data_IF_815745410377
#
_entry.id   IF_815745410377
#
_cell.length_a   1.000
_cell.length_b   1.000
_cell.length_c   1.000
_cell.angle_alpha   90.00
_cell.angle_beta   90.00
_cell.angle_gamma   90.00
#
_symmetry.space_group_name_H-M   'P 1'
#
loop_
_entity.id
_entity.type
_entity.pdbx_description
1 polymer ?
#
# COMPACT_ATOMS: atom_id res chain seq x y z
N UNK A 1 2.61 7.37 -10.81
CA UNK A 1 1.58 8.02 -10.64
C UNK A 1 1.52 9.27 -9.68
N UNK A 2 0.73 10.23 -9.93
CA UNK A 2 0.90 11.27 -9.36
C UNK A 2 -0.04 11.84 -8.18
N UNK A 3 -1.40 10.37 -7.70
CA UNK A 3 -2.15 9.86 -6.78
C UNK A 3 -1.56 9.08 -6.25
N UNK A 4 -0.57 8.80 -5.85
CA UNK A 4 -0.03 7.50 -5.54
C UNK A 4 -0.24 7.97 -3.76
N UNK A 5 -0.87 6.73 -2.89
CA UNK A 5 -1.21 6.98 -1.78
C UNK A 5 -0.83 5.22 -0.14
N UNK A 6 0.33 4.65 -1.34
CA UNK A 6 1.15 3.26 -0.73
C UNK A 6 1.83 2.97 -2.20
N UNK A 7 3.03 2.28 -1.73
CA UNK A 7 3.60 1.61 -2.34
C UNK A 7 3.61 -0.45 -2.12
N UNK A 8 3.35 -1.00 -3.04
CA UNK A 8 3.74 -2.36 -2.89
C UNK A 8 5.13 -3.22 -3.18
N UNK A 9 5.37 -4.37 -2.71
CA UNK A 9 6.87 -4.66 -3.15
C UNK A 9 6.97 -6.05 -2.99
N UNK A 10 5.71 -6.38 -2.57
CA UNK A 10 5.85 -8.21 -2.10
C UNK A 10 5.74 -8.68 -3.96
N UNK A 11 5.91 -10.14 -3.82
CA UNK A 11 6.09 -11.35 -4.62
C UNK A 11 4.69 -11.17 -4.92
N UNK A 12 4.44 -11.60 -6.51
CA UNK A 12 3.26 -12.42 -6.82
C UNK A 12 2.76 -13.77 -6.43
N UNK A 13 2.36 -13.53 -5.63
CA UNK A 13 1.52 -15.16 -4.70
C UNK A 13 0.32 -15.88 -5.16
N UNK A 14 0.96 -16.89 -5.97
CA UNK A 14 0.02 -18.20 -6.64
C UNK A 14 -0.12 -19.47 -6.03
N UNK A 15 -0.59 -18.76 -4.75
CA UNK A 15 -1.06 -19.60 -3.74
C UNK A 15 -0.82 -21.31 -3.66
N UNK A 16 0.51 -21.45 -3.87
CA UNK A 16 1.49 -22.55 -4.37
C UNK A 16 0.96 -23.70 -5.92
N UNK A 17 0.54 -22.79 -6.78
CA UNK A 17 -0.34 -23.30 -7.88
C UNK A 17 1.36 -23.04 -8.47
N UNK A 18 2.00 -22.40 -8.67
CA UNK A 18 3.32 -21.56 -8.96
C UNK A 18 4.13 -20.90 -8.08
N UNK A 19 5.46 -21.71 -8.14
CA UNK A 19 6.38 -20.22 -7.66
C UNK A 19 6.12 -18.95 -7.31
N UNK A 20 6.22 -18.28 -6.36
CA UNK A 20 6.20 -16.59 -6.13
C UNK A 20 6.91 -16.10 -6.96
N UNK A 21 7.01 -15.10 -7.60
CA UNK A 21 7.76 -14.22 -8.49
C UNK A 21 7.79 -12.76 -8.02
N UNK A 22 8.98 -11.98 -8.29
CA UNK A 22 8.98 -11.09 -8.12
C UNK A 22 8.06 -9.88 -9.00
N UNK A 23 7.62 -8.93 -9.19
CA UNK A 23 7.04 -8.01 -9.74
C UNK A 23 8.16 -7.37 -10.81
N UNK A 24 7.78 -7.66 -12.06
CA UNK A 24 9.05 -7.30 -12.94
C UNK A 24 9.76 -6.03 -12.80
N UNK A 25 9.23 -5.21 -12.06
CA UNK A 25 9.21 -3.66 -12.62
C UNK A 25 9.91 -3.06 -11.10
N UNK A 26 9.87 -4.02 -9.99
CA UNK A 26 10.11 -3.82 -8.29
C UNK A 26 9.14 -3.16 -8.16
N UNK A 27 9.24 -2.43 -6.45
CA UNK A 27 7.71 -2.01 -5.65
C UNK A 27 7.18 -0.52 -6.80
N UNK A 28 5.74 -0.80 -6.42
CA UNK A 28 5.05 0.07 -7.64
C UNK A 28 4.30 0.82 -6.70
N UNK A 29 3.90 2.06 -7.09
CA UNK A 29 3.05 2.96 -6.09
C UNK A 29 1.48 2.40 -6.33
N UNK A 30 0.56 2.75 -5.51
CA UNK A 30 -0.97 2.32 -5.41
C UNK A 30 -1.47 3.59 -5.98
N UNK A 31 -1.85 3.46 -6.86
CA UNK A 31 -3.36 4.82 -7.14
C UNK A 31 -4.45 5.48 -6.14
N UNK A 32 -4.24 6.47 -5.60
CA UNK A 32 -5.89 6.79 -4.80
C UNK A 32 -7.12 6.07 -5.41
N UNK A 33 -7.08 6.01 -7.01
CA UNK A 33 -8.06 5.98 -8.15
C UNK A 33 -8.39 4.96 -7.84
N UNK A 34 -7.53 3.70 -7.53
CA UNK A 34 -8.06 2.27 -7.46
C UNK A 34 -8.95 1.85 -6.04
N UNK A 35 -9.08 3.21 -5.39
CA UNK A 35 -10.05 3.01 -4.38
C UNK A 35 -11.55 3.09 -4.56
N UNK A 36 -11.83 4.15 -5.80
CA UNK A 36 -12.91 4.36 -6.09
C UNK A 36 -13.33 3.61 -7.42
N UNK A 37 -14.86 3.34 -7.53
CA UNK A 37 -15.85 2.49 -7.81
C UNK A 37 -16.16 3.70 -9.16
N UNK A 38 -16.65 3.38 -9.83
CA UNK A 38 -17.27 3.73 -11.26
C UNK A 38 -18.34 4.60 -11.57
N UNK A 39 -19.42 3.61 -10.95
CA UNK A 39 -21.01 4.55 -10.33
C UNK A 39 -21.11 5.01 -9.24
N UNK A 40 -20.08 4.96 -8.04
CA UNK A 40 -20.75 5.64 -6.53
C UNK A 40 -19.28 6.49 -6.58
N UNK A 41 -19.91 7.94 -5.85
CA UNK A 41 -18.79 9.31 -5.87
C UNK A 41 -18.66 9.26 -3.88
N UNK A 42 -19.77 8.20 -3.43
CA UNK A 42 -19.47 8.42 -1.87
C UNK A 42 -19.26 7.23 -1.15
N UNK A 43 -18.01 5.90 -2.36
CA UNK A 43 -17.81 5.10 -1.72
C UNK A 43 -16.42 4.71 -2.43
N UNK A 44 -15.55 4.21 -1.43
CA UNK A 44 -14.53 3.84 -1.53
C UNK A 44 -13.72 2.27 -0.69
N UNK A 45 -13.49 1.73 -1.68
CA UNK A 45 -12.95 -0.21 -1.86
C UNK A 45 -12.03 0.11 -1.41
N UNK A 46 -11.31 -0.33 0.32
CA UNK A 46 -9.54 0.23 0.56
C UNK A 46 -9.37 -1.61 1.07
N UNK A 47 -9.50 -2.06 0.66
CA UNK A 47 -9.23 -3.55 0.42
C UNK A 47 -8.92 -4.61 -0.55
N UNK A 48 -8.80 -5.79 -0.34
CA UNK A 48 -8.19 -6.65 -1.63
C UNK A 48 -9.13 -6.51 -3.09
N UNK A 49 -10.37 -5.89 -3.11
CA UNK A 49 -11.17 -6.11 -3.92
C UNK A 49 -10.79 -4.79 -4.65
N UNK A 50 -10.33 -3.58 -4.21
CA UNK A 50 -10.32 -2.55 -4.94
C UNK A 50 -9.97 -2.98 -6.15
N UNK A 51 -9.53 -1.86 -7.02
CA UNK A 51 -9.57 -1.53 -8.98
C UNK A 51 -8.41 -2.09 -9.37
N UNK A 52 -7.69 -3.23 -8.88
CA UNK A 52 -6.43 -3.68 -9.32
C UNK A 52 -6.86 -4.89 -10.11
N UNK A 53 -5.17 -4.96 -11.20
CA UNK A 53 -5.48 -6.16 -12.19
C UNK A 53 -5.19 -7.57 -11.52
N UNK A 54 -5.38 -8.39 -12.14
CA UNK A 54 -4.61 -9.53 -11.44
C UNK A 54 -3.59 -10.13 -10.62
N UNK A 55 -2.85 -9.35 -11.05
CA UNK A 55 -1.29 -9.19 -10.82
C UNK A 55 -1.49 -8.35 -9.51
N UNK A 56 -1.87 -7.06 -9.59
CA UNK A 56 -1.80 -6.29 -8.30
C UNK A 56 -2.50 -6.67 -7.09
N UNK A 57 -3.46 -7.55 -7.42
CA UNK A 57 -4.64 -8.62 -6.49
C UNK A 57 -3.03 -9.22 -6.16
N UNK A 58 -3.00 -9.89 -6.64
CA UNK A 58 -1.58 -11.06 -6.34
C UNK A 58 -0.77 -10.91 -5.37
N UNK A 59 0.08 -9.34 -5.43
CA UNK A 59 0.82 -8.59 -5.01
C UNK A 59 0.74 -8.16 -3.56
N UNK A 60 -0.54 -7.30 -4.14
CA UNK A 60 -0.75 -6.02 -2.68
C UNK A 60 -1.37 -6.34 -1.72
N UNK A 61 -1.57 -7.84 -1.49
CA UNK A 61 -2.65 -7.78 -0.43
C UNK A 61 -1.68 -8.29 0.92
N UNK A 62 -0.62 -7.68 1.15
CA UNK A 62 -0.06 -8.00 2.43
C UNK A 62 -0.72 -6.99 3.49
N UNK A 63 -1.31 -7.40 4.85
CA UNK A 63 -1.81 -6.71 5.53
C UNK A 63 -0.97 -4.95 5.54
N UNK A 64 0.43 -4.83 5.44
CA UNK A 64 0.96 -3.18 5.73
C UNK A 64 0.32 -2.58 4.63
N UNK A 65 0.42 -3.24 2.62
CA UNK A 65 -0.48 -2.30 2.09
C UNK A 65 -2.23 -2.24 2.57
N UNK A 66 -2.95 -3.19 2.99
CA UNK A 66 -4.20 -3.29 3.27
C UNK A 66 -4.38 -2.33 4.29
N UNK A 67 -3.65 -1.99 5.45
CA UNK A 67 -3.46 -0.57 6.53
C UNK A 67 -3.67 0.36 6.06
N UNK A 68 -2.25 0.32 4.85
CA UNK A 68 -2.74 1.65 4.34
C UNK A 68 -3.52 2.00 2.92
N UNK A 69 -4.07 1.80 2.59
CA UNK A 69 -5.37 1.52 1.77
C UNK A 69 -6.81 2.10 2.84
N UNK A 70 -6.45 1.67 3.98
CA UNK A 70 -7.76 1.81 4.82
C UNK A 70 -7.44 3.42 5.73
N UNK A 71 -6.27 3.10 5.74
CA UNK A 71 -5.47 4.76 6.39
C UNK A 71 -5.88 5.88 4.96
N UNK A 72 -5.67 5.74 4.23
CA UNK A 72 -6.09 6.82 2.79
C UNK A 72 -7.61 6.97 2.25
N UNK A 73 -8.41 5.72 2.77
CA UNK A 73 -9.98 6.07 2.10
C UNK A 73 -10.33 6.77 3.72
N UNK A 74 -9.78 6.49 4.83
CA UNK A 74 -10.23 7.29 6.32
C UNK A 74 -10.39 8.53 6.06
N UNK A 75 -8.76 9.17 5.71
CA UNK A 75 -8.64 10.23 5.60
C UNK A 75 -9.20 11.02 4.41
N UNK A 76 -9.24 10.04 3.31
CA UNK A 76 -10.21 11.31 1.81
C UNK A 76 -11.42 11.28 2.40
N UNK A 77 -12.31 10.34 2.97
CA UNK A 77 -13.55 10.63 3.63
C UNK A 77 -13.47 11.84 4.85
N UNK A 78 -12.47 11.77 5.11
CA UNK A 78 -12.34 12.95 6.39
C UNK A 78 -12.12 14.04 5.84
N UNK A 79 -11.32 14.42 4.85
CA UNK A 79 -11.14 15.60 4.04
C UNK A 79 -12.42 15.93 3.00
N UNK A 80 -12.65 15.04 2.33
CA UNK A 80 -13.62 15.17 1.34
C UNK A 80 -15.08 15.13 1.15
N UNK A 81 -15.34 14.29 2.39
CA UNK A 81 -17.10 14.08 2.84
C UNK A 81 -17.58 13.30 1.86
N UNK A 82 -18.85 13.50 1.33
CA UNK A 82 -19.30 12.98 0.69
C UNK A 82 -19.42 12.50 -0.85
N UNK A 83 -18.62 13.03 -1.35
CA UNK A 83 -17.72 13.27 -2.65
C UNK A 83 -16.05 12.99 -2.72
N UNK A 84 -16.19 11.76 -2.72
CA UNK A 84 -14.97 11.37 -2.30
C UNK A 84 -13.94 11.03 -3.75
N UNK A 85 -14.41 11.62 -4.94
CA UNK A 85 -14.10 12.27 -5.91
C UNK A 85 -13.62 13.71 -6.05
N UNK A 86 -13.72 14.57 -4.92
CA UNK A 86 -13.34 15.78 -5.04
C UNK A 86 -11.83 15.98 -4.85
N UNK A 87 -11.17 14.06 -4.54
CA UNK A 87 -9.29 14.72 -4.37
C UNK A 87 -9.01 15.04 -5.97
N UNK A 88 -9.47 14.98 -7.11
CA UNK A 88 -8.71 15.64 -8.49
C UNK A 88 -9.52 16.91 -8.36
N UNK A 89 -9.78 17.55 -7.82
CA UNK A 89 -10.41 19.87 -7.81
C UNK A 89 -9.05 20.13 -6.86
N UNK A 90 -8.43 21.08 -7.35
CA UNK A 90 -7.72 21.98 -6.71
C UNK A 90 -6.81 21.27 -6.46
N UNK A 91 -6.30 21.15 -4.48
CA UNK A 91 -5.24 21.05 -4.04
C UNK A 91 -5.55 19.62 -3.40
N UNK A 92 -6.92 19.17 -3.36
CA UNK A 92 -7.21 17.94 -3.09
C UNK A 92 -6.37 16.71 -2.43
N UNK A 93 -5.70 16.41 -3.87
CA UNK A 93 -4.82 15.25 -3.95
C UNK A 93 -3.66 15.32 -3.45
N UNK A 94 -2.74 16.53 -2.83
CA UNK A 94 -1.55 17.07 -2.46
C UNK A 94 -2.06 17.40 -0.66
N UNK A 95 -3.36 17.33 -0.54
CA UNK A 95 -3.95 17.64 0.82
C UNK A 95 -4.11 16.32 1.91
N UNK A 96 -4.66 15.12 0.74
CA UNK A 96 -4.82 13.86 1.12
C UNK A 96 -3.22 13.05 1.37
N UNK A 97 -2.22 13.26 0.24
CA UNK A 97 -1.06 13.15 0.61
C UNK A 97 -0.25 13.76 1.41
N UNK A 98 -0.42 14.63 1.91
CA UNK A 98 0.64 15.37 3.33
C UNK A 98 0.36 15.04 4.24
N UNK A 99 -1.35 15.07 4.25
CA UNK A 99 -1.95 13.76 5.98
C UNK A 99 -1.24 13.30 5.72
N UNK A 100 -1.61 11.93 4.99
CA UNK A 100 -0.62 10.74 4.83
C UNK A 100 0.58 10.51 5.03
N UNK A 101 1.13 11.41 5.07
CA UNK A 101 2.83 11.67 5.23
C UNK A 101 2.62 12.25 6.87
N UNK A 102 2.11 13.08 6.47
CA UNK A 102 2.11 13.57 8.45
C UNK A 102 1.74 12.36 9.22
N UNK A 103 0.47 11.23 9.08
CA UNK A 103 0.41 10.15 9.60
C UNK A 103 1.65 8.82 9.49
N UNK A 104 2.44 9.09 8.63
CA UNK A 104 3.86 8.16 8.40
C UNK A 104 3.86 7.26 7.82
N UNK A 105 2.86 7.70 6.27
CA UNK A 105 2.63 6.65 5.23
C UNK A 105 4.12 7.03 4.09
N UNK A 106 4.76 6.55 3.70
CA UNK A 106 5.59 6.32 2.45
C UNK A 106 5.15 6.62 1.14
N UNK A 107 5.29 8.16 1.22
CA UNK A 107 4.79 7.59 -0.33
C UNK A 107 5.48 8.07 -1.62
N UNK A 108 6.58 8.05 -0.91
CA UNK A 108 8.62 7.85 -2.33
C UNK A 108 9.02 6.17 -1.55
N UNK A 109 9.86 5.73 -2.57
CA UNK A 109 10.81 4.80 -2.65
C UNK A 109 11.30 5.02 -1.69
N UNK A 110 12.47 6.34 -1.26
CA UNK A 110 13.38 6.39 -0.64
C UNK A 110 12.93 6.38 1.04
N UNK A 111 11.78 7.11 0.53
CA UNK A 111 10.97 7.26 2.58
C UNK A 111 10.20 5.74 2.92
N UNK A 112 9.88 4.56 2.22
CA UNK A 112 9.14 3.51 2.26
C UNK A 112 9.92 2.28 2.15
N UNK A 113 11.11 2.34 1.20
CA UNK A 113 11.91 1.31 0.65
C UNK A 113 13.03 1.13 1.87
N UNK A 114 13.70 2.44 1.80
CA UNK A 114 15.15 2.51 2.86
C UNK A 114 14.89 2.74 4.27
N UNK A 115 13.88 3.49 4.74
CA UNK A 115 13.40 3.45 5.73
C UNK A 115 12.80 2.28 5.94
N UNK A 116 13.05 0.81 5.98
CA UNK A 116 13.28 -0.02 7.02
C UNK A 116 14.12 -0.13 7.80
N UNK A 117 14.03 0.97 8.73
CA UNK A 117 14.39 1.92 10.07
C UNK A 117 15.90 1.86 9.75
N UNK A 118 16.42 3.35 9.13
CA UNK A 118 17.27 3.66 9.18
C UNK A 118 18.35 3.17 10.29
N UNK A 119 19.22 2.26 9.91
CA UNK A 119 20.47 1.53 10.85
C UNK A 119 20.34 0.14 11.27
N UNK A 120 18.92 -0.27 10.87
CA UNK A 120 18.34 -1.79 10.25
C UNK A 120 19.02 -2.28 8.84
N UNK A 121 20.34 -3.01 9.42
CA UNK A 121 20.79 -4.47 8.23
C UNK A 121 19.69 -4.98 7.21
N UNK A 122 19.18 -5.23 6.62
CA UNK A 122 17.73 -6.12 5.75
C UNK A 122 18.32 -7.14 6.08
N UNK A 123 17.74 -8.30 6.99
CA UNK A 123 17.63 -9.56 7.18
C UNK A 123 18.13 -10.55 5.90
N UNK A 124 19.44 -11.29 5.98
CA UNK A 124 19.51 -11.89 4.82
C UNK A 124 18.71 -12.80 4.92
N UNK A 125 18.23 -12.80 3.58
CA UNK A 125 17.25 -13.96 3.11
C UNK A 125 17.72 -14.85 3.02
N UNK A 126 18.55 -15.61 3.80
CA UNK A 126 18.37 -17.08 3.91
C UNK A 126 17.02 -17.81 4.56
N UNK A 127 16.96 -19.07 3.24
CA UNK A 127 15.99 -20.10 3.42
C UNK A 127 16.76 -20.98 4.35
N UNK A 128 16.90 -20.73 5.58
CA UNK A 128 17.52 -21.89 6.19
C UNK A 128 16.31 -22.79 6.26
N UNK A 129 15.93 -23.84 5.95
CA UNK A 129 15.47 -25.34 5.89
C UNK A 129 15.01 -25.50 6.99
N UNK A 130 13.56 -25.02 8.02
CA UNK A 130 13.74 -25.72 9.27
C UNK A 130 13.27 -24.87 10.12
N UNK A 131 13.99 -22.89 10.26
CA UNK A 131 13.52 -22.53 11.40
C UNK A 131 12.21 -21.90 11.01
N UNK A 132 11.57 -22.17 12.19
CA UNK A 132 10.34 -21.93 12.56
C UNK A 132 10.89 -20.01 13.07
N UNK A 133 9.78 -19.34 12.44
CA UNK A 133 9.78 -18.08 12.55
C UNK A 133 9.19 -17.64 13.96
N UNK A 134 10.19 -17.34 15.21
CA UNK A 134 9.88 -16.74 16.50
C UNK A 134 9.21 -15.55 16.12
N UNK A 135 8.18 -14.65 16.46
CA UNK A 135 8.11 -13.60 16.54
C UNK A 135 8.24 -13.13 17.93
N UNK A 136 9.80 -12.51 18.07
CA UNK A 136 10.06 -11.60 19.24
C UNK A 136 8.98 -10.34 19.35
N UNK A 137 8.44 -10.02 20.44
CA UNK A 137 7.76 -9.00 20.51
C UNK A 137 8.83 -7.59 21.06
N UNK A 138 8.48 -6.78 19.90
CA UNK A 138 9.24 -5.58 20.37
C UNK A 138 8.98 -4.59 21.35
N UNK A 139 10.06 -3.86 22.25
CA UNK A 139 9.61 -3.41 23.29
C UNK A 139 9.18 -1.89 23.23
N UNK A 140 8.01 -1.49 23.71
CA UNK A 140 7.02 -0.61 23.62
C UNK A 140 8.48 0.89 23.55
#
# INVERSE_FOLDING_TARGET
>A
HDDIITFADHAIDLHGSRPSRAVSNGPYGVPFRCLLPKELDNLLVACREASFSSIGASSCRLSRTMMMLGQAAGTAAALFGLDTAAYVSGDGMSRLQDQLVTDGVALTLEEGYLDAMAGIEPLPQILEEGASPTIVPQPR
#
